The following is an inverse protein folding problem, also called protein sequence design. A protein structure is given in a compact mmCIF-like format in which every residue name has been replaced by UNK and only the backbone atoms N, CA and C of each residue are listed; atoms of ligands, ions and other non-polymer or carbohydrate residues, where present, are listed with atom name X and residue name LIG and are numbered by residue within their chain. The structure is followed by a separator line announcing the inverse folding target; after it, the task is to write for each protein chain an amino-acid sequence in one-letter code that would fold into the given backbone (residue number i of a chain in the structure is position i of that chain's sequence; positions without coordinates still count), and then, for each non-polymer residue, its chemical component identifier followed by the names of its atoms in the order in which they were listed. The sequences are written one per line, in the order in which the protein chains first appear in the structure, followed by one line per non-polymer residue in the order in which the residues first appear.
data_IF_104850767773
#
_entry.id   IF_104850767773
#
_cell.length_a   1.000
_cell.length_b   1.000
_cell.length_c   1.000
_cell.angle_alpha   90.00
_cell.angle_beta   90.00
_cell.angle_gamma   90.00
#
_symmetry.space_group_name_H-M   'P 1'
#
loop_
_entity.id
_entity.type
_entity.pdbx_description
1 polymer ?
#
# COMPACT_ATOMS: atom_id res chain seq x y z
N UNK A 1 -9.97 1.42 16.27
CA UNK A 1 -8.33 1.37 15.85
C UNK A 1 -8.08 2.88 14.83
N UNK A 2 -8.15 1.94 13.78
CA UNK A 2 -8.01 3.15 12.32
C UNK A 2 -9.52 4.20 11.95
N UNK A 3 -10.51 3.27 12.37
CA UNK A 3 -11.75 3.91 12.00
C UNK A 3 -12.78 4.72 13.53
N UNK A 4 -11.80 4.28 14.40
CA UNK A 4 -12.11 4.86 15.65
C UNK A 4 -10.53 4.76 16.36
N UNK A 5 -10.08 5.96 16.25
CA UNK A 5 -8.48 5.96 17.03
C UNK A 5 -8.81 6.05 18.41
N UNK A 6 -7.72 5.49 19.33
CA UNK A 6 -7.59 4.93 20.61
C UNK A 6 -5.98 5.82 20.82
N UNK A 7 -5.59 5.94 22.11
CA UNK A 7 -4.24 6.43 22.59
C UNK A 7 -3.34 4.78 21.99
N UNK A 8 -4.53 3.83 21.54
CA UNK A 8 -3.11 2.95 21.26
C UNK A 8 -2.92 2.82 20.00
N UNK A 9 -3.52 4.02 19.08
CA UNK A 9 -3.29 4.51 17.77
C UNK A 9 -2.14 4.98 17.37
N UNK A 10 -1.81 6.03 18.64
CA UNK A 10 -1.54 7.37 18.47
C UNK A 10 0.31 6.88 19.07
N UNK A 11 0.33 5.48 19.47
CA UNK A 11 1.33 4.85 19.76
C UNK A 11 1.89 4.35 18.71
N UNK A 12 1.03 3.41 18.11
CA UNK A 12 1.21 1.93 16.90
C UNK A 12 1.67 3.51 16.01
N UNK A 13 1.15 4.54 15.39
CA UNK A 13 1.20 5.66 14.73
C UNK A 13 2.86 5.96 14.33
N UNK A 14 2.64 6.46 15.77
CA UNK A 14 4.16 7.69 16.08
C UNK A 14 5.30 6.32 15.37
N UNK A 15 5.49 5.10 16.69
CA UNK A 15 6.78 4.02 16.78
C UNK A 15 6.42 3.44 15.56
N UNK A 16 5.48 2.96 14.67
CA UNK A 16 5.73 1.88 13.48
C UNK A 16 5.14 2.48 12.19
N UNK A 17 3.81 3.43 11.95
CA UNK A 17 3.30 3.57 10.56
C UNK A 17 3.94 5.02 10.22
N UNK A 18 4.16 5.78 11.08
CA UNK A 18 4.41 7.27 10.64
C UNK A 18 6.20 7.34 9.33
N UNK A 19 7.02 6.35 10.79
CA UNK A 19 8.83 6.09 10.11
C UNK A 19 8.54 5.40 8.69
N UNK A 20 7.75 4.16 8.85
CA UNK A 20 6.99 3.79 7.25
C UNK A 20 6.79 4.32 6.40
N UNK A 21 5.51 5.10 6.65
CA UNK A 21 4.94 5.90 5.78
C UNK A 21 6.01 7.25 4.87
N UNK A 22 6.58 7.86 5.77
CA UNK A 22 7.63 8.61 5.47
C UNK A 22 8.55 8.05 4.84
N UNK A 23 9.10 6.79 5.10
CA UNK A 23 10.38 6.34 3.91
C UNK A 23 9.50 5.95 3.51
N UNK A 24 8.51 5.59 2.88
CA UNK A 24 8.08 5.05 1.58
C UNK A 24 7.79 6.62 0.37
N UNK A 25 7.36 7.23 1.22
CA UNK A 25 6.23 8.71 0.58
C UNK A 25 8.08 9.00 0.36
N UNK A 26 8.97 9.40 0.53
CA UNK A 26 9.93 10.20 0.33
C UNK A 26 11.27 9.00 -0.94
N UNK A 27 10.88 7.52 -0.61
CA UNK A 27 11.02 7.44 -2.11
C UNK A 27 10.41 7.16 -3.35
N UNK A 28 8.91 7.45 -2.93
CA UNK A 28 7.88 7.72 -4.22
C UNK A 28 7.97 9.06 -5.20
N UNK A 29 8.14 10.08 -3.60
CA UNK A 29 8.89 11.14 -4.53
C UNK A 29 9.73 11.87 -5.37
N UNK A 30 11.37 10.82 -4.86
CA UNK A 30 12.35 10.98 -5.85
C UNK A 30 12.35 10.30 -7.14
N UNK A 31 11.45 8.99 -6.77
CA UNK A 31 11.44 8.18 -8.25
C UNK A 31 10.52 9.20 -9.35
N UNK A 32 9.74 9.93 -9.04
CA UNK A 32 8.29 10.60 -9.67
C UNK A 32 8.30 12.10 -9.73
N UNK A 33 9.78 12.55 -8.82
CA UNK A 33 10.44 14.48 -8.96
C UNK A 33 9.11 15.14 -8.71
N UNK A 34 8.44 14.39 -7.23
CA UNK A 34 7.62 15.73 -6.51
C UNK A 34 8.03 15.72 -5.46
N UNK A 35 7.77 16.61 -4.80
CA UNK A 35 7.99 17.13 -3.67
C UNK A 35 7.66 16.23 -2.13
N UNK A 36 8.23 15.40 -1.53
CA UNK A 36 7.62 14.86 -0.36
C UNK A 36 6.47 15.21 0.41
N UNK A 37 6.90 16.67 0.62
CA UNK A 37 5.88 17.54 1.60
C UNK A 37 4.60 17.84 1.27
N UNK A 38 4.72 17.84 -0.42
CA UNK A 38 3.23 18.06 -0.48
C UNK A 38 2.18 17.16 -0.17
N UNK A 39 0.67 17.36 0.00
CA UNK A 39 0.05 16.51 0.24
C UNK A 39 -0.70 15.46 -1.14
N UNK A 40 -0.29 16.20 -2.40
CA UNK A 40 -0.57 15.45 -3.12
C UNK A 40 0.54 13.93 -3.08
N UNK A 41 1.54 13.99 -2.91
CA UNK A 41 3.00 13.45 -2.96
C UNK A 41 2.61 12.41 -1.62
N UNK A 42 2.07 12.67 -0.38
CA UNK A 42 1.63 11.54 0.23
C UNK A 42 0.47 10.57 -0.14
N UNK A 43 -0.56 11.27 -0.40
CA UNK A 43 -1.88 10.86 -1.52
C UNK A 43 -1.86 9.80 -2.37
N UNK A 44 -0.47 10.08 -2.96
CA UNK A 44 -0.19 9.36 -4.27
C UNK A 44 1.05 7.91 -3.55
N UNK A 45 1.18 7.98 -2.27
CA UNK A 45 1.88 7.20 -1.68
C UNK A 45 0.99 6.39 -0.69
N UNK A 46 -0.17 6.99 -0.35
CA UNK A 46 -1.38 6.06 0.17
C UNK A 46 -2.47 5.38 -0.93
N UNK A 47 -2.58 5.67 -1.99
CA UNK A 47 -2.81 5.17 -2.91
C UNK A 47 -2.35 3.92 -3.46
N UNK A 48 -1.36 3.70 -3.65
CA UNK A 48 0.07 2.72 -4.01
C UNK A 48 0.00 1.92 -3.07
N UNK A 49 0.06 2.41 -1.57
CA UNK A 49 0.00 1.19 -0.65
C UNK A 49 -1.16 0.42 -0.24
N UNK A 50 -2.28 1.24 -0.60
CA UNK A 50 -3.98 1.08 -0.91
C UNK A 50 -3.83 -0.31 -1.36
N UNK A 51 -2.98 -0.62 -2.43
CA UNK A 51 -3.25 -1.64 -3.37
C UNK A 51 -2.88 -3.12 -2.73
N UNK A 52 -2.03 -2.74 -2.41
CA UNK A 52 -1.21 -3.97 -1.68
C UNK A 52 -2.62 -4.06 -0.46
N UNK A 53 -2.42 -3.38 0.57
CA UNK A 53 -3.32 -3.39 1.36
C UNK A 53 -4.61 -3.94 1.45
N UNK A 54 -5.44 -3.42 0.13
CA UNK A 54 -6.66 -4.28 -0.11
C UNK A 54 -6.81 -5.55 -0.56
N UNK A 55 -5.32 -6.22 -0.91
CA UNK A 55 -5.57 -7.84 -0.83
C UNK A 55 -5.55 -8.61 0.81
N UNK A 56 -5.55 -7.79 1.75
CA UNK A 56 -5.68 -8.16 3.20
C UNK A 56 -7.24 -7.93 3.81
N UNK A 57 -7.50 -6.66 3.15
CA UNK A 57 -8.92 -6.35 3.40
C UNK A 57 -9.46 -6.81 2.68
N UNK A 58 -9.85 -7.44 1.06
CA UNK A 58 -10.80 -8.06 0.66
C UNK A 58 -10.39 -9.28 0.22
N UNK A 59 -9.80 -9.77 1.28
CA UNK A 59 -9.01 -11.61 1.32
C UNK A 59 -10.42 -12.65 1.09
N UNK A 60 -11.27 -12.52 1.70
CA UNK A 60 -12.26 -13.59 1.67
C UNK A 60 -13.18 -13.02 0.46
N UNK A 61 -13.10 -12.06 -0.71
CA UNK A 61 -13.72 -11.73 -1.65
C UNK A 61 -13.11 -12.23 -2.76
N UNK A 62 -11.80 -12.10 -2.62
CA UNK A 62 -10.49 -12.66 -3.56
C UNK A 62 -10.68 -14.35 -4.00
N UNK A 63 -10.92 -15.16 -2.61
CA UNK A 63 -10.81 -16.07 -2.48
C UNK A 63 -12.02 -17.20 -3.05
N UNK A 64 -13.36 -16.33 -2.56
CA UNK A 64 -13.98 -16.59 -3.31
C UNK A 64 -14.43 -16.48 -4.76
N UNK A 65 -13.79 -15.46 -5.58
CA UNK A 65 -13.90 -14.98 -6.89
C UNK A 65 -12.59 -15.65 -7.92
N UNK A 66 -11.90 -16.05 -7.15
CA UNK A 66 -10.74 -16.91 -7.45
C UNK A 66 -10.70 -18.38 -7.73
N UNK A 67 -11.56 -18.76 -6.79
CA UNK A 67 -12.01 -20.02 -6.32
C UNK A 67 -10.55 -20.74 -5.52
N UNK A 68 -9.64 -20.15 -5.07
CA UNK A 68 -8.63 -20.44 -4.63
C UNK A 68 -9.43 -21.00 -2.74
N UNK A 69 -8.88 -21.72 -2.24
CA UNK A 69 -8.84 -22.47 -0.64
C UNK A 69 -8.20 -21.59 0.10
N UNK A 70 -7.16 -21.34 -0.31
CA UNK A 70 -6.17 -20.57 0.79
C UNK A 70 -5.43 -19.42 -0.48
N UNK A 71 -4.45 -18.45 0.05
CA UNK A 71 -3.33 -17.78 -0.06
C UNK A 71 -2.31 -18.69 0.11
N UNK A 72 -1.70 -19.15 -0.56
CA UNK A 72 -0.37 -20.14 -0.28
C UNK A 72 0.57 -19.24 -1.16
N UNK A 73 1.79 -19.97 -1.61
CA UNK A 73 3.18 -19.48 -2.12
C UNK A 73 2.69 -18.85 -3.83
N UNK A 74 2.00 -20.02 -4.26
CA UNK A 74 1.82 -19.91 -5.72
C UNK A 74 0.96 -18.34 -6.19
N UNK A 75 -0.34 -18.53 -4.92
CA UNK A 75 -1.15 -17.12 -5.15
C UNK A 75 -0.63 -15.89 -4.62
N UNK A 76 0.57 -16.08 -3.78
CA UNK A 76 0.99 -14.65 -3.30
C UNK A 76 2.06 -14.31 -4.61
N UNK A 77 2.72 -15.39 -5.22
CA UNK A 77 3.67 -15.23 -6.26
C UNK A 77 2.35 -14.24 -7.65
N UNK A 78 1.23 -14.83 -7.50
CA UNK A 78 0.22 -13.88 -8.78
C UNK A 78 0.06 -12.77 -8.34
N UNK A 79 0.04 -12.70 -6.89
CA UNK A 79 -0.53 -11.41 -6.48
C UNK A 79 0.48 -10.42 -6.48
N UNK A 80 1.42 -10.63 -5.85
CA UNK A 80 3.03 -9.91 -6.29
C UNK A 80 2.99 -9.28 -7.75
N UNK A 81 2.94 -10.41 -8.74
CA UNK A 81 3.21 -9.95 -10.25
C UNK A 81 2.67 -9.13 -10.78
N UNK A 82 0.52 -9.42 -10.35
CA UNK A 82 0.25 -8.30 -10.81
C UNK A 82 0.10 -7.19 -9.88
N UNK A 83 0.60 -6.75 -8.53
CA UNK A 83 0.71 -5.84 -8.09
C UNK A 83 2.17 -4.92 -8.71
N UNK A 84 3.67 -5.65 -9.20
CA UNK A 84 4.56 -4.88 -9.54
C UNK A 84 4.18 -4.19 -11.05
N UNK A 85 3.02 -4.87 -12.06
CA UNK A 85 2.72 -4.24 -13.18
C UNK A 85 1.43 -3.06 -12.82
N UNK A 86 1.21 -3.12 -11.98
CA UNK A 86 0.06 -1.84 -11.50
C UNK A 86 1.12 -0.85 -10.86
N UNK A 87 2.19 -1.11 -10.12
CA UNK A 87 3.25 -0.28 -9.72
C UNK A 87 3.90 0.50 -10.24
N UNK A 88 4.50 -0.21 -11.34
CA UNK A 88 5.05 -0.03 -12.41
C UNK A 88 4.44 1.26 -13.30
N UNK A 89 3.35 0.79 -13.58
CA UNK A 89 2.65 1.53 -14.65
C UNK A 89 2.09 2.54 -13.93
N UNK A 90 1.90 2.87 -12.26
CA UNK A 90 1.18 4.00 -11.82
C UNK A 90 2.67 4.69 -11.60
N UNK A 91 3.88 4.29 -11.16
CA UNK A 91 5.00 5.04 -11.13
C UNK A 91 5.08 5.99 -12.57
N UNK A 92 5.56 5.03 -13.76
CA UNK A 92 5.93 5.31 -15.06
C UNK A 92 4.46 6.46 -15.42
N UNK A 93 3.13 6.68 -14.99
CA UNK A 93 2.75 7.85 -15.07
C UNK A 93 2.14 8.54 -14.38
N UNK A 94 3.15 8.80 -13.46
CA UNK A 94 3.23 9.53 -12.71
C UNK A 94 4.53 10.75 -12.70
N UNK A 95 5.17 10.05 -13.38
CA UNK A 95 6.69 10.98 -14.19
C UNK A 95 6.04 12.13 -15.39
#
# INVERSE_FOLDING_TARGET
EQLVPTEAYSLIHQQALSPLLTRVNRLLALYIGLDPTLPKTMLHTHAILGEVLSFRLVRETILRQTGWDRIGKQEYEIISNTLKVHITLLLDGLR
#
